data_IF_265606594568
#
_entry.id   IF_265606594568
#
_cell.length_a   1.000
_cell.length_b   1.000
_cell.length_c   1.000
_cell.angle_alpha   90.00
_cell.angle_beta   90.00
_cell.angle_gamma   90.00
#
_symmetry.space_group_name_H-M   'P 1'
#
loop_
_entity.id
_entity.type
_entity.pdbx_description
1 polymer ?
#
# COMPACT_ATOMS: atom_id res chain seq x y z
N UNK A 1 9.14 11.75 35.29
CA UNK A 1 8.70 11.07 34.15
C UNK A 1 9.96 10.82 33.45
N UNK A 2 10.56 9.32 33.52
CA UNK A 2 12.33 9.66 33.06
C UNK A 2 12.50 8.69 31.09
N UNK A 3 12.39 9.88 30.44
CA UNK A 3 12.89 9.48 29.03
C UNK A 3 13.72 8.15 29.74
N UNK A 4 13.34 7.04 28.39
CA UNK A 4 14.16 6.07 28.64
C UNK A 4 14.66 6.37 27.09
N UNK A 5 16.18 7.07 27.17
CA UNK A 5 17.04 6.88 26.30
C UNK A 5 17.32 5.78 25.89
N UNK A 6 17.39 5.70 24.76
CA UNK A 6 17.89 4.16 24.03
C UNK A 6 19.22 3.86 23.94
N UNK A 7 19.98 2.54 23.81
CA UNK A 7 21.28 2.74 23.25
C UNK A 7 21.45 2.38 22.22
N UNK A 8 22.83 3.04 21.62
CA UNK A 8 22.62 3.68 20.49
C UNK A 8 24.40 3.58 19.74
N UNK A 9 24.28 2.25 18.36
CA UNK A 9 25.17 1.85 17.73
C UNK A 9 25.53 3.06 16.84
N UNK A 10 26.54 3.04 16.54
CA UNK A 10 27.24 3.77 15.10
C UNK A 10 28.30 2.96 14.57
N UNK A 11 27.87 3.04 13.35
CA UNK A 11 29.15 2.37 12.15
C UNK A 11 29.09 3.34 10.82
N UNK A 12 30.41 3.11 10.55
CA UNK A 12 31.13 3.57 9.23
C UNK A 12 31.50 2.47 8.05
N UNK A 13 31.55 2.94 7.02
CA UNK A 13 32.31 1.67 6.10
C UNK A 13 33.33 1.39 6.53
N UNK A 14 34.69 2.29 7.03
CA UNK A 14 35.76 1.85 7.45
C UNK A 14 35.61 1.69 8.98
N UNK A 15 34.72 0.99 9.74
CA UNK A 15 34.91 0.38 11.02
C UNK A 15 35.72 -0.38 11.47
N UNK A 16 36.42 -0.30 12.71
CA UNK A 16 37.29 -1.13 12.89
C UNK A 16 36.26 -2.05 13.17
N UNK A 17 37.03 -3.79 14.00
CA UNK A 17 36.20 -4.36 14.58
C UNK A 17 36.53 -4.14 15.83
N UNK A 18 34.78 -3.68 16.66
CA UNK A 18 35.60 -3.69 18.27
C UNK A 18 34.16 -4.11 18.77
N UNK A 19 33.78 -4.28 20.16
CA UNK A 19 32.76 -4.79 20.76
C UNK A 19 31.93 -3.37 21.02
N UNK A 20 30.37 -4.45 21.08
CA UNK A 20 29.43 -3.36 20.93
C UNK A 20 29.81 -2.67 22.37
N UNK A 21 29.25 -0.81 21.75
CA UNK A 21 29.67 -0.08 23.06
C UNK A 21 31.23 0.58 22.80
N UNK A 22 31.68 0.09 22.32
CA UNK A 22 33.65 0.51 22.32
C UNK A 22 33.92 1.27 20.81
N UNK A 23 32.47 1.80 20.17
CA UNK A 23 33.08 2.66 18.95
C UNK A 23 32.80 3.76 19.63
N UNK A 24 33.43 4.85 18.78
CA UNK A 24 33.19 6.37 18.85
C UNK A 24 31.90 6.83 18.16
N UNK A 25 31.03 7.71 19.31
CA UNK A 25 30.11 7.78 19.66
C UNK A 25 28.67 6.77 19.57
N UNK A 26 28.86 5.46 19.77
CA UNK A 26 28.35 4.72 20.69
C UNK A 26 27.86 5.07 22.13
N UNK A 27 26.58 4.75 22.41
CA UNK A 27 26.25 4.89 23.84
C UNK A 27 25.44 3.86 24.45
N UNK A 28 25.87 3.13 25.36
CA UNK A 28 25.15 1.32 25.98
C UNK A 28 24.30 1.88 27.28
N UNK A 29 23.15 2.18 27.96
CA UNK A 29 23.30 1.76 29.21
C UNK A 29 22.88 1.08 30.08
N UNK A 30 21.89 -0.12 28.61
CA UNK A 30 21.84 -1.42 29.00
C UNK A 30 23.47 -2.40 29.82
N UNK A 31 22.80 -3.58 30.57
CA UNK A 31 23.98 -4.22 30.93
C UNK A 31 24.93 -4.67 29.74
N UNK A 32 26.75 -4.87 29.90
CA UNK A 32 27.73 -5.31 29.24
C UNK A 32 26.91 -6.26 28.69
N UNK A 33 26.06 -7.34 29.26
CA UNK A 33 25.43 -8.95 28.77
C UNK A 33 24.25 -8.88 27.39
N UNK A 34 23.72 -7.66 27.80
CA UNK A 34 22.18 -7.56 26.96
C UNK A 34 23.06 -8.03 25.54
N UNK A 35 24.55 -7.37 25.15
CA UNK A 35 24.81 -7.91 23.61
C UNK A 35 25.55 -8.80 23.29
N UNK A 36 26.08 -9.64 24.97
CA UNK A 36 26.96 -10.26 24.41
C UNK A 36 26.90 -11.33 23.42
N UNK A 37 26.26 -12.04 22.67
CA UNK A 37 25.79 -12.92 21.62
C UNK A 37 26.44 -12.10 20.26
N UNK A 38 25.78 -10.49 20.02
CA UNK A 38 26.35 -9.44 19.00
C UNK A 38 27.98 -9.43 18.84
N UNK A 39 28.85 -9.60 20.04
CA UNK A 39 30.41 -9.77 20.95
C UNK A 39 30.80 -11.17 19.92
N UNK A 40 30.24 -12.13 19.67
CA UNK A 40 30.93 -13.22 19.26
C UNK A 40 31.01 -13.31 17.40
N UNK A 41 29.96 -12.26 17.22
CA UNK A 41 30.16 -11.92 15.45
C UNK A 41 31.25 -10.81 15.13
N UNK A 42 32.41 -11.43 14.54
CA UNK A 42 33.53 -10.79 13.93
C UNK A 42 32.87 -9.78 12.86
N UNK A 43 33.12 -8.21 12.82
CA UNK A 43 33.25 -7.26 12.11
C UNK A 43 31.50 -7.20 11.82
N UNK A 44 30.91 -7.20 12.94
CA UNK A 44 29.28 -7.26 13.07
C UNK A 44 28.94 -5.77 12.06
N UNK A 45 29.70 -4.57 12.63
CA UNK A 45 30.05 -3.34 11.79
C UNK A 45 29.77 -2.57 10.74
N UNK A 46 30.37 -4.03 9.86
CA UNK A 46 30.86 -3.88 8.73
C UNK A 46 29.90 -4.33 7.67
N UNK A 47 29.55 -5.52 8.31
CA UNK A 47 28.31 -6.23 7.49
C UNK A 47 27.40 -5.38 7.74
N UNK A 48 26.82 -4.74 8.91
CA UNK A 48 25.50 -3.88 8.52
C UNK A 48 25.81 -2.48 7.54
N UNK A 49 27.04 -2.13 7.64
CA UNK A 49 27.19 -1.25 6.82
C UNK A 49 27.36 -1.27 5.56
N UNK A 50 27.79 -3.03 5.02
CA UNK A 50 27.44 -3.03 3.61
C UNK A 50 26.16 -3.23 3.43
N UNK A 51 25.21 -3.27 4.10
CA UNK A 51 23.82 -3.39 3.39
C UNK A 51 23.19 -2.38 2.95
N UNK A 52 23.25 -1.27 3.82
CA UNK A 52 23.48 0.57 3.06
C UNK A 52 23.62 0.21 1.86
N UNK A 53 24.80 0.29 1.54
CA UNK A 53 25.39 0.04 0.33
C UNK A 53 24.64 -0.73 -1.11
N UNK A 54 24.57 -1.90 -0.69
CA UNK A 54 23.96 -3.32 -2.00
C UNK A 54 22.31 -2.92 -1.82
N UNK A 55 21.84 -2.31 -1.36
CA UNK A 55 20.29 -1.77 -1.07
C UNK A 55 19.34 -3.10 -0.74
N UNK A 56 20.22 -3.92 0.00
CA UNK A 56 19.65 -5.22 0.06
C UNK A 56 20.60 -5.56 1.04
N UNK A 57 19.69 -6.35 2.31
CA UNK A 57 20.28 -7.53 3.58
C UNK A 57 21.29 -8.41 3.07
N UNK A 58 22.27 -8.57 3.17
CA UNK A 58 22.99 -9.90 3.04
C UNK A 58 22.54 -11.14 4.27
N UNK A 59 22.55 -11.98 4.04
CA UNK A 59 21.69 -13.22 5.02
C UNK A 59 22.70 -13.13 6.43
N UNK A 60 24.38 -12.56 6.30
CA UNK A 60 24.68 -12.57 7.45
C UNK A 60 24.10 -11.03 8.18
N UNK A 61 23.84 -10.21 7.45
CA UNK A 61 23.42 -8.84 8.40
C UNK A 61 21.46 -9.32 8.69
N UNK A 62 21.02 -9.99 8.24
CA UNK A 62 19.61 -10.31 8.75
C UNK A 62 20.00 -11.72 9.78
N UNK A 63 21.39 -11.77 9.90
CA UNK A 63 21.26 -12.88 11.68
C UNK A 63 21.52 -12.00 12.42
N UNK A 64 22.09 -10.86 12.30
CA UNK A 64 22.52 -9.86 13.16
C UNK A 64 21.71 -8.55 13.85
N UNK A 65 20.71 -8.27 12.66
CA UNK A 65 19.72 -7.42 13.15
C UNK A 65 19.02 -7.73 14.74
N UNK A 66 18.41 -9.13 14.83
CA UNK A 66 18.23 -9.48 16.35
C UNK A 66 18.96 -9.60 17.17
N UNK A 67 19.97 -9.49 17.29
CA UNK A 67 21.13 -9.81 18.18
C UNK A 67 21.33 -8.24 18.41
N UNK A 68 21.17 -6.96 17.60
CA UNK A 68 21.13 -5.64 17.81
C UNK A 68 19.94 -5.16 19.13
N UNK A 69 18.53 -5.94 19.37
CA UNK A 69 17.65 -6.08 20.39
C UNK A 69 17.44 -4.39 20.03
N UNK A 70 16.67 -3.70 20.67
CA UNK A 70 16.21 -2.64 20.59
C UNK A 70 17.26 -0.94 20.83
N UNK A 71 17.96 -1.38 20.32
CA UNK A 71 19.13 -0.18 20.06
C UNK A 71 18.56 0.51 18.59
N UNK A 72 19.20 1.63 18.69
CA UNK A 72 18.82 2.48 17.54
C UNK A 72 20.07 2.59 16.32
N UNK A 73 20.05 2.20 15.20
CA UNK A 73 21.14 1.51 14.90
C UNK A 73 21.71 3.23 13.73
N UNK A 74 22.27 3.53 13.46
CA UNK A 74 23.37 5.13 12.78
C UNK A 74 24.25 4.53 12.23
N UNK A 75 24.17 5.01 10.49
CA UNK A 75 25.37 4.73 9.91
C UNK A 75 25.62 6.40 9.34
N UNK A 76 27.25 6.12 9.14
CA UNK A 76 27.98 7.50 8.74
C UNK A 76 28.72 7.30 7.82
N UNK A 77 28.47 8.64 6.20
CA UNK A 77 29.08 8.24 5.35
C UNK A 77 29.66 9.72 5.10
N UNK A 78 30.97 9.63 5.14
CA UNK A 78 32.19 11.40 5.66
C UNK A 78 31.24 12.20 6.62
N UNK A 79 30.82 13.31 6.17
CA UNK A 79 30.12 13.68 7.69
C UNK A 79 28.51 13.68 7.83
N UNK A 80 27.67 13.17 6.93
CA UNK A 80 26.84 13.19 6.93
C UNK A 80 26.41 11.75 7.96
N UNK A 81 25.90 11.84 9.08
CA UNK A 81 25.01 10.86 9.97
C UNK A 81 23.38 10.65 9.62
N UNK A 82 23.48 9.11 9.46
CA UNK A 82 22.13 9.28 8.85
C UNK A 82 21.49 7.80 9.89
N UNK A 83 20.23 7.73 10.26
CA UNK A 83 19.79 6.71 11.24
C UNK A 83 19.40 5.61 9.92
N UNK A 84 19.47 4.32 10.52
CA UNK A 84 19.45 3.10 9.45
C UNK A 84 17.67 2.65 9.44
N UNK A 85 17.03 3.27 9.03
CA UNK A 85 15.38 3.21 9.58
C UNK A 85 15.40 1.82 8.92
N UNK A 86 15.99 1.36 7.58
CA UNK A 86 15.83 -0.16 6.74
C UNK A 86 16.09 -0.94 7.71
N UNK A 87 17.04 -0.99 8.63
CA UNK A 87 17.40 -2.07 9.64
C UNK A 87 16.31 -2.64 10.54
N UNK A 88 16.05 -1.50 11.30
CA UNK A 88 14.82 -0.83 12.70
C UNK A 88 13.36 -1.65 11.96
N UNK A 89 13.12 -1.35 10.62
CA UNK A 89 12.07 -2.08 10.05
C UNK A 89 12.00 -3.55 9.77
N UNK A 90 13.02 -3.95 8.97
CA UNK A 90 13.95 -5.15 9.25
C UNK A 90 13.70 -6.12 10.53
N UNK A 91 13.99 -5.49 11.65
CA UNK A 91 14.00 -5.99 12.82
C UNK A 91 12.81 -6.11 13.20
N UNK A 92 11.97 -5.09 13.09
CA UNK A 92 10.47 -5.42 13.15
C UNK A 92 9.53 -6.24 12.31
N UNK A 93 9.65 -6.72 11.43
CA UNK A 93 9.24 -7.62 10.55
C UNK A 93 9.37 -8.86 10.84
N UNK A 94 11.08 -9.33 11.40
CA UNK A 94 11.34 -10.88 12.03
C UNK A 94 10.92 -10.60 13.95
N UNK A 95 10.74 -9.56 14.56
CA UNK A 95 10.22 -9.78 15.83
C UNK A 95 8.75 -10.36 15.66
N UNK A 96 7.72 -10.07 14.58
CA UNK A 96 6.50 -9.74 14.41
C UNK A 96 6.63 -11.51 14.08
N UNK A 97 7.17 -11.97 13.12
CA UNK A 97 7.07 -13.72 12.82
C UNK A 97 7.14 -14.74 13.88
N UNK A 98 7.68 -14.39 15.04
CA UNK A 98 7.86 -15.09 16.49
C UNK A 98 7.02 -15.14 17.83
N UNK A 99 5.87 -14.41 17.61
CA UNK A 99 4.85 -14.47 18.98
C UNK A 99 3.71 -15.66 18.72
N UNK A 100 3.66 -16.21 19.88
CA UNK A 100 2.34 -16.97 20.21
C UNK A 100 1.42 -16.17 20.70
N UNK A 101 0.17 -16.32 20.50
CA UNK A 101 -1.24 -16.11 20.52
C UNK A 101 -1.45 -15.76 22.47
N UNK A 102 -1.53 -14.74 22.57
CA UNK A 102 -2.93 -14.36 23.76
C UNK A 102 -3.98 -13.51 23.68
N UNK A 103 -5.22 -13.59 23.86
CA UNK A 103 -6.26 -12.33 23.55
C UNK A 103 -6.64 -11.82 24.87
N UNK A 104 -7.42 -10.85 24.66
CA UNK A 104 -7.66 -10.48 26.16
C UNK A 104 -8.95 -9.13 25.33
N UNK A 105 -10.43 -9.64 24.90
CA UNK A 105 -11.08 -8.48 24.77
C UNK A 105 -11.52 -8.15 26.24
N UNK A 106 -11.91 -6.65 25.72
CA UNK A 106 -12.75 -5.74 26.83
C UNK A 106 -13.86 -5.00 26.52
N UNK A 107 -15.49 -5.86 26.06
CA UNK A 107 -16.23 -4.73 26.08
C UNK A 107 -16.29 -3.14 26.54
N UNK A 108 -16.99 -2.36 26.11
CA UNK A 108 -17.73 -1.22 26.97
C UNK A 108 -18.74 -0.82 25.74
N UNK A 109 -20.20 -0.50 27.28
CA UNK A 109 -21.50 -0.46 26.43
C UNK A 109 -21.73 1.30 26.09
N UNK A 110 -22.50 1.06 25.10
CA UNK A 110 -23.74 2.15 24.74
C UNK A 110 -23.78 3.34 25.29
N UNK A 111 -24.26 4.17 24.93
CA UNK A 111 -25.68 5.35 24.80
C UNK A 111 -25.44 6.05 23.61
N UNK A 112 -26.43 6.79 22.88
CA UNK A 112 -27.67 6.43 22.64
C UNK A 112 -28.54 7.39 22.49
N UNK A 113 -29.31 7.65 21.47
CA UNK A 113 -30.37 8.30 21.57
C UNK A 113 -30.12 9.92 20.91
N UNK A 114 -30.91 10.80 19.94
CA UNK A 114 -32.41 10.95 19.93
C UNK A 114 -32.99 11.80 18.77
N UNK A 115 -33.98 11.37 17.82
CA UNK A 115 -34.78 11.82 17.40
C UNK A 115 -34.37 13.51 16.29
N UNK A 116 -35.17 13.54 15.59
CA UNK A 116 -36.33 13.96 15.01
C UNK A 116 -36.61 13.92 13.62
N UNK A 117 -37.34 13.43 12.32
CA UNK A 117 -38.78 14.09 11.88
C UNK A 117 -38.63 15.37 11.42
N UNK A 118 -39.20 15.89 10.72
CA UNK A 118 -40.29 15.17 9.45
C UNK A 118 -39.77 16.00 8.37
N UNK A 119 -40.03 16.05 6.75
CA UNK A 119 -41.38 15.85 6.49
C UNK A 119 -41.35 16.44 4.44
N UNK A 120 -42.18 15.20 4.07
CA UNK A 120 -42.23 15.26 2.14
C UNK A 120 -43.06 16.53 1.95
N UNK A 121 -42.58 16.95 0.44
CA UNK A 121 -43.43 17.00 -0.17
C UNK A 121 -42.56 16.52 -1.91
N UNK A 122 -43.52 15.67 -2.60
CA UNK A 122 -43.72 15.84 -4.17
C UNK A 122 -43.79 16.75 -4.75
N UNK A 123 -43.57 16.82 -6.09
CA UNK A 123 -44.13 17.34 -7.32
C UNK A 123 -43.58 17.36 -8.33
N UNK A 124 -44.18 16.51 -9.35
CA UNK A 124 -44.11 16.08 -11.12
C UNK A 124 -43.78 16.40 -12.25
N UNK A 125 -42.67 16.01 -13.10
CA UNK A 125 -42.45 15.96 -14.86
C UNK A 125 -42.36 17.11 -15.38
N UNK A 126 -41.46 17.21 -16.39
CA UNK A 126 -41.17 17.66 -17.64
C UNK A 126 -40.37 17.04 -18.63
N UNK A 127 -40.63 16.33 -19.38
CA UNK A 127 -39.92 15.63 -20.57
C UNK A 127 -39.12 15.71 -21.67
N UNK A 128 -38.10 15.53 -22.10
CA UNK A 128 -37.78 14.78 -23.37
C UNK A 128 -37.38 16.05 -24.65
N UNK A 129 -36.13 15.89 -25.51
CA UNK A 129 -35.89 14.19 -26.10
C UNK A 129 -34.28 14.16 -26.28
N UNK A 130 -33.91 12.87 -26.05
CA UNK A 130 -33.91 12.11 -27.33
C UNK A 130 -32.88 12.51 -28.77
N UNK A 131 -31.59 12.64 -28.90
CA UNK A 131 -30.92 12.25 -29.76
C UNK A 131 -29.45 11.69 -29.75
N UNK A 132 -29.30 10.78 -30.72
CA UNK A 132 -28.71 9.49 -30.70
C UNK A 132 -27.10 10.10 -30.71
N UNK A 133 -26.22 9.51 -30.24
CA UNK A 133 -25.00 8.73 -30.73
C UNK A 133 -24.43 7.53 -30.31
N UNK A 134 -24.84 5.86 -30.30
CA UNK A 134 -24.05 5.08 -30.19
C UNK A 134 -22.88 4.95 -30.70
N UNK A 135 -21.83 4.68 -29.58
CA UNK A 135 -20.64 4.20 -30.34
C UNK A 135 -20.13 2.40 -29.16
N UNK A 136 -20.53 1.72 -30.53
CA UNK A 136 -20.43 -0.32 -29.95
C UNK A 136 -19.41 0.59 -29.26
N UNK A 137 -19.26 -0.55 -27.87
CA UNK A 137 -17.69 -1.30 -27.51
C UNK A 137 -17.20 -2.45 -28.32
N UNK A 138 -16.00 -2.19 -29.41
CA UNK A 138 -15.35 -3.60 -29.78
C UNK A 138 -15.51 -4.55 -29.28
N UNK A 139 -15.37 -6.25 -30.01
CA UNK A 139 -15.44 -7.25 -29.13
C UNK A 139 -14.52 -7.53 -28.60
N UNK A 140 -14.48 -8.32 -27.24
CA UNK A 140 -13.86 -8.37 -26.37
C UNK A 140 -12.41 -9.80 -26.80
N UNK A 141 -11.02 -9.51 -26.68
CA UNK A 141 -10.30 -10.41 -26.44
C UNK A 141 -10.72 -11.20 -25.12
N UNK A 142 -11.54 -11.86 -24.84
CA UNK A 142 -11.67 -12.73 -23.76
C UNK A 142 -10.41 -13.92 -23.20
N UNK A 143 -9.45 -13.37 -23.08
CA UNK A 143 -8.62 -14.15 -22.10
C UNK A 143 -9.30 -14.71 -21.19
N UNK A 144 -9.17 -16.38 -20.76
CA UNK A 144 -9.88 -17.01 -19.98
C UNK A 144 -9.62 -16.52 -18.86
N UNK A 145 -9.81 -15.23 -17.92
CA UNK A 145 -9.56 -14.66 -16.44
C UNK A 145 -10.89 -15.84 -16.19
N UNK A 146 -10.13 -16.85 -15.47
CA UNK A 146 -11.03 -18.03 -14.48
C UNK A 146 -11.95 -17.29 -13.88
N UNK A 147 -13.17 -17.40 -13.82
CA UNK A 147 -14.06 -16.42 -12.80
C UNK A 147 -13.54 -17.43 -11.24
N UNK A 148 -12.73 -15.85 -10.51
CA UNK A 148 -12.63 -15.79 -9.52
C UNK A 148 -14.16 -15.38 -8.89
N UNK A 149 -14.85 -16.39 -8.43
CA UNK A 149 -15.88 -15.99 -7.65
C UNK A 149 -15.48 -15.15 -6.71
N UNK A 150 -16.19 -13.48 -7.24
CA UNK A 150 -15.90 -12.22 -5.81
C UNK A 150 -16.91 -12.66 -4.65
N UNK A 151 -16.22 -12.45 -3.44
CA UNK A 151 -16.26 -12.34 -2.47
C UNK A 151 -16.62 -10.83 -2.02
N UNK A 152 -17.03 -10.95 -2.56
CA UNK A 152 -17.86 -9.27 -2.42
C UNK A 152 -18.70 -8.73 -1.06
N UNK A 153 -19.03 -8.30 -0.17
CA UNK A 153 -19.58 -7.74 1.18
C UNK A 153 -20.99 -7.98 1.01
N UNK A 154 -21.41 -8.66 1.35
CA UNK A 154 -22.99 -9.08 1.64
C UNK A 154 -23.75 -8.20 2.38
N UNK A 155 -24.73 -7.71 2.14
CA UNK A 155 -26.29 -7.39 2.78
C UNK A 155 -27.68 -7.63 2.91
N UNK A 156 -27.78 -7.21 4.22
CA UNK A 156 -29.10 -8.10 5.03
C UNK A 156 -30.41 -7.67 3.97
N UNK A 157 -31.13 -8.09 3.59
CA UNK A 157 -31.84 -8.20 2.75
C UNK A 157 -33.34 -6.90 3.75
N UNK A 158 -33.35 -7.40 4.81
CA UNK A 158 -33.89 -6.60 5.49
C UNK A 158 -33.95 -5.22 6.05
N UNK A 159 -32.76 -4.81 6.11
CA UNK A 159 -32.15 -3.22 6.84
C UNK A 159 -31.21 -3.04 6.01
N UNK A 160 -30.60 -3.67 5.40
CA UNK A 160 -29.33 -3.47 4.39
C UNK A 160 -27.81 -3.13 4.94
N UNK A 161 -27.95 -3.47 6.45
CA UNK A 161 -26.96 -3.38 7.57
C UNK A 161 -26.02 -4.93 6.59
N UNK A 162 -24.54 -4.78 6.81
CA UNK A 162 -23.36 -5.33 6.50
C UNK A 162 -23.44 -6.80 7.10
N UNK A 163 -23.42 -7.82 6.41
CA UNK A 163 -23.37 -9.35 6.92
C UNK A 163 -22.30 -10.24 7.53
N UNK A 164 -22.29 -10.39 8.98
CA UNK A 164 -21.14 -10.93 9.19
C UNK A 164 -21.10 -12.65 9.05
N UNK A 165 -20.09 -13.23 9.27
CA UNK A 165 -19.55 -14.56 9.30
C UNK A 165 -19.54 -14.85 10.19
N UNK A 166 -20.21 -16.01 10.99
CA UNK A 166 -20.46 -16.67 12.00
C UNK A 166 -19.82 -18.09 11.61
N UNK A 167 -19.20 -18.98 12.89
CA UNK A 167 -19.03 -20.28 12.66
C UNK A 167 -19.93 -20.96 13.41
N UNK A 168 -21.02 -21.98 13.62
CA UNK A 168 -21.77 -22.82 14.17
C UNK A 168 -21.94 -24.08 14.27
N UNK A 169 -20.85 -24.62 15.44
CA UNK A 169 -21.12 -26.15 16.29
C UNK A 169 -20.62 -26.85 15.32
N UNK A 170 -20.07 -28.15 16.19
CA UNK A 170 -19.43 -29.02 15.83
C UNK A 170 -19.56 -29.45 13.81
N UNK A 171 -20.21 -29.04 13.35
CA UNK A 171 -20.81 -29.26 11.69
C UNK A 171 -19.47 -28.49 10.91
N UNK A 172 -19.12 -27.74 11.68
CA UNK A 172 -18.32 -26.61 10.85
C UNK A 172 -19.15 -25.40 9.44
N UNK A 173 -20.55 -25.71 9.85
CA UNK A 173 -21.22 -24.88 8.97
C UNK A 173 -21.25 -22.46 9.25
N UNK A 174 -21.48 -22.61 7.95
CA UNK A 174 -20.36 -21.19 7.70
C UNK A 174 -21.71 -20.42 7.63
N UNK A 175 -22.17 -19.37 8.71
CA UNK A 175 -23.06 -18.60 8.76
C UNK A 175 -23.16 -17.15 8.41
N UNK A 176 -23.73 -16.37 7.63
CA UNK A 176 -23.75 -15.09 7.51
C UNK A 176 -25.05 -14.43 8.16
N UNK A 177 -24.46 -13.54 9.24
CA UNK A 177 -25.42 -12.85 10.58
C UNK A 177 -25.60 -11.55 10.38
N UNK A 178 -26.83 -10.75 10.30
CA UNK A 178 -27.26 -9.33 10.87
C UNK A 178 -27.12 -8.75 12.14
N UNK A 179 -26.53 -8.09 12.58
CA UNK A 179 -26.17 -7.82 14.33
C UNK A 179 -27.14 -7.12 14.22
N UNK A 180 -27.49 -6.25 13.65
CA UNK A 180 -29.13 -5.06 13.42
C UNK A 180 -30.22 -5.66 13.71
N UNK A 181 -30.56 -6.74 12.87
CA UNK A 181 -32.29 -7.50 12.48
C UNK A 181 -32.10 -8.70 12.95
N UNK A 182 -30.92 -9.28 13.32
CA UNK A 182 -30.79 -11.20 13.34
C UNK A 182 -31.08 -11.64 12.40
N UNK A 183 -31.29 -11.40 11.41
CA UNK A 183 -31.42 -11.96 9.94
C UNK A 183 -30.11 -12.73 9.72
N UNK A 184 -30.46 -14.62 9.65
CA UNK A 184 -29.20 -15.31 9.40
C UNK A 184 -29.69 -16.14 8.27
N UNK A 185 -28.18 -16.03 7.23
CA UNK A 185 -28.49 -16.85 6.38
C UNK A 185 -27.31 -18.03 6.06
N UNK A 186 -27.55 -19.05 5.50
CA UNK A 186 -26.03 -20.06 5.42
C UNK A 186 -25.49 -20.03 4.08
N UNK A 187 -24.14 -20.07 4.18
CA UNK A 187 -23.15 -19.87 3.16
C UNK A 187 -23.11 -21.15 2.53
N UNK A 188 -23.89 -21.43 1.63
CA UNK A 188 -23.66 -22.68 0.84
C UNK A 188 -22.56 -22.93 0.02
N UNK A 189 -22.23 -21.86 -0.86
CA UNK A 189 -21.34 -21.97 -1.93
C UNK A 189 -20.25 -21.88 -1.41
N UNK A 190 -19.70 -21.64 -0.34
CA UNK A 190 -18.06 -21.62 0.16
C UNK A 190 -17.88 -20.42 -0.67
N UNK A 191 -16.48 -20.35 -0.53
CA UNK A 191 -15.64 -19.16 -1.27
C UNK A 191 -14.71 -18.79 -0.26
N UNK A 192 -13.69 -18.21 -0.61
CA UNK A 192 -12.54 -17.19 -0.39
C UNK A 192 -13.19 -15.99 0.68
N UNK A 193 -12.89 -16.05 1.82
CA UNK A 193 -13.50 -15.36 2.91
C UNK A 193 -12.67 -13.64 2.55
N UNK A 194 -11.39 -13.79 2.83
CA UNK A 194 -10.16 -12.69 2.36
C UNK A 194 -9.29 -13.20 1.23
N UNK A 195 -8.97 -12.24 0.05
CA UNK A 195 -7.80 -12.08 -0.41
C UNK A 195 -6.94 -11.08 -0.46
N UNK A 196 -5.80 -11.19 0.22
CA UNK A 196 -5.21 -9.94 0.67
C UNK A 196 -3.92 -10.13 -0.81
N UNK A 197 -4.08 -9.00 -1.41
CA UNK A 197 -3.21 -8.78 -2.40
C UNK A 197 -2.05 -8.14 -2.08
N UNK A 198 -0.74 -8.87 -1.37
CA UNK A 198 0.61 -7.58 -1.25
C UNK A 198 0.89 -7.52 -2.47
N UNK A 199 0.47 -6.81 -3.68
CA UNK A 199 1.13 -6.29 -4.65
C UNK A 199 2.19 -5.02 -3.92
N UNK A 200 3.03 -4.72 -4.07
CA UNK A 200 4.21 -3.14 -4.10
C UNK A 200 3.31 -2.62 -5.18
N UNK A 201 2.73 -1.39 -4.66
CA UNK A 201 2.02 -0.16 -5.23
C UNK A 201 3.00 -0.15 -6.96
N UNK A 202 2.59 -1.13 -7.80
CA UNK A 202 3.44 -1.54 -8.86
C UNK A 202 2.31 -1.43 -10.12
N UNK A 203 3.01 -0.34 -11.08
CA UNK A 203 2.23 -0.55 -12.64
C UNK A 203 0.67 0.30 -12.55
N UNK A 204 -0.08 -0.45 -12.15
CA UNK A 204 -1.84 0.03 -12.34
C UNK A 204 -2.18 1.02 -10.87
N UNK A 205 -1.60 1.93 -10.03
CA UNK A 205 -2.21 2.64 -8.94
C UNK A 205 -2.95 4.10 -9.87
N UNK A 206 -1.96 4.48 -11.22
CA UNK A 206 -2.67 5.51 -12.04
C UNK A 206 -4.00 5.47 -12.11
N UNK A 207 -4.43 4.36 -12.84
CA UNK A 207 -5.83 4.17 -13.14
C UNK A 207 -7.15 4.86 -12.29
N UNK A 208 -6.55 4.62 -10.89
CA UNK A 208 -7.28 5.38 -9.95
C UNK A 208 -7.10 6.75 -9.52
N UNK A 209 -5.98 7.00 -10.49
CA UNK A 209 -5.87 8.87 -10.78
C UNK A 209 -6.08 9.53 -11.79
N UNK A 210 -7.02 8.64 -12.54
CA UNK A 210 -7.51 9.55 -13.79
C UNK A 210 -8.96 9.46 -13.65
N UNK A 211 -9.22 10.80 -13.89
CA UNK A 211 -10.57 11.54 -13.72
C UNK A 211 -11.02 11.88 -15.09
N UNK A 212 -12.06 11.92 -15.86
CA UNK A 212 -13.15 12.09 -17.23
C UNK A 212 -12.68 13.71 -17.00
N UNK A 213 -12.07 14.62 -16.05
CA UNK A 213 -12.27 16.04 -16.71
C UNK A 213 -10.67 16.23 -15.84
N UNK A 214 -9.68 15.27 -16.22
CA UNK A 214 -8.11 15.59 -16.03
C UNK A 214 -7.95 16.11 -17.53
N UNK A 215 -8.03 15.87 -18.30
CA UNK A 215 -7.96 16.59 -19.72
C UNK A 215 -8.54 17.98 -20.04
N UNK A 216 -9.44 18.65 -19.08
CA UNK A 216 -9.58 19.81 -19.12
C UNK A 216 -9.19 20.85 -18.38
N UNK A 217 -8.14 20.50 -16.97
CA UNK A 217 -7.31 21.05 -16.17
C UNK A 217 -6.64 22.01 -16.94
N UNK A 218 -6.23 22.99 -16.66
CA UNK A 218 -5.33 23.54 -17.91
C UNK A 218 -3.96 23.97 -16.67
N UNK A 219 -4.19 22.99 -15.63
CA UNK A 219 -2.73 23.50 -15.12
C UNK A 219 -1.98 22.13 -14.67
N UNK A 220 -2.21 21.26 -15.85
CA UNK A 220 -1.75 20.18 -16.24
C UNK A 220 -0.51 20.41 -16.99
N UNK A 221 0.88 19.63 -17.20
CA UNK A 221 1.66 20.19 -17.73
C UNK A 221 1.71 19.36 -19.39
N UNK A 222 1.83 20.19 -20.28
CA UNK A 222 1.44 20.30 -21.74
C UNK A 222 2.69 19.66 -22.19
N UNK A 223 3.06 18.93 -23.22
CA UNK A 223 4.56 18.92 -24.32
C UNK A 223 3.48 18.96 -25.55
N UNK A 224 4.20 19.75 -26.49
CA UNK A 224 3.64 19.95 -27.55
C UNK A 224 4.25 19.73 -28.79
N UNK A 225 5.47 19.19 -28.55
CA UNK A 225 6.63 19.40 -30.30
C UNK A 225 7.18 18.34 -29.54
N UNK A 226 7.94 18.10 -28.76
CA UNK A 226 8.68 16.66 -28.50
C UNK A 226 8.13 15.13 -28.65
N UNK A 227 6.90 14.81 -28.88
CA UNK A 227 5.91 13.04 -28.43
C UNK A 227 5.25 13.37 -29.54
N UNK A 228 4.75 12.57 -30.21
CA UNK A 228 3.32 12.29 -31.19
C UNK A 228 2.91 11.26 -30.55
N UNK A 229 1.78 11.45 -30.93
CA UNK A 229 0.41 10.49 -30.55
C UNK A 229 0.89 9.00 -31.06
N UNK A 230 0.68 7.84 -30.66
CA UNK A 230 1.04 6.66 -30.82
C UNK A 230 0.12 6.00 -31.48
N UNK A 231 -1.78 6.89 -31.56
CA UNK A 231 -2.34 6.43 -32.28
C UNK A 231 -2.67 6.93 -33.66
N UNK A 232 -2.55 5.91 -34.52
CA UNK A 232 -2.37 6.57 -36.22
C UNK A 232 -3.50 7.31 -36.61
N UNK A 233 -4.29 7.12 -36.31
CA UNK A 233 -5.43 7.92 -36.69
C UNK A 233 -6.01 9.27 -36.19
N UNK A 234 -4.78 9.70 -34.98
CA UNK A 234 -4.75 10.82 -34.76
C UNK A 234 -4.58 12.10 -35.73
N UNK A 235 -5.17 13.21 -35.38
CA UNK A 235 -5.35 14.80 -36.36
C UNK A 235 -3.92 15.24 -36.16
N UNK A 236 -3.31 14.98 -34.71
CA UNK A 236 -1.79 15.28 -34.40
C UNK A 236 -0.53 15.04 -35.03
N UNK A 237 -1.29 14.17 -36.40
CA UNK A 237 -0.14 12.87 -36.99
C UNK A 237 -0.30 13.24 -38.46
N UNK A 238 -1.23 13.92 -38.64
CA UNK A 238 -1.60 14.19 -40.15
C UNK A 238 -1.56 15.89 -40.19
N UNK A 239 -0.67 16.69 -39.04
CA UNK A 239 -0.79 18.23 -39.31
C UNK A 239 -1.87 19.18 -39.34
N UNK A 240 -3.22 18.11 -38.94
CA UNK A 240 -4.34 18.93 -38.77
C UNK A 240 -4.53 20.33 -37.34
N UNK A 241 -4.11 19.99 -36.87
CA UNK A 241 -3.83 20.30 -35.43
C UNK A 241 -2.31 20.18 -34.62
N UNK A 242 -2.01 21.21 -34.09
CA UNK A 242 -0.53 20.92 -33.33
C UNK A 242 -0.89 20.30 -32.03
N UNK A 243 -0.03 19.32 -31.39
CA UNK A 243 0.03 18.24 -30.99
C UNK A 243 0.40 18.43 -29.39
N UNK A 244 -0.92 18.37 -28.79
CA UNK A 244 -0.95 18.37 -27.50
C UNK A 244 -1.29 17.43 -26.37
N UNK A 245 0.03 17.13 -25.89
CA UNK A 245 -0.10 15.63 -24.79
C UNK A 245 0.28 16.36 -23.37
N UNK A 246 -0.71 15.69 -21.99
CA UNK A 246 -0.40 16.08 -21.25
C UNK A 246 0.14 15.01 -20.67
N UNK A 247 1.24 15.00 -19.42
CA UNK A 247 1.83 14.15 -18.92
C UNK A 247 1.69 13.81 -17.34
N UNK A 248 1.51 12.94 -16.83
CA UNK A 248 1.61 12.77 -15.16
C UNK A 248 2.31 11.92 -15.13
N UNK A 249 3.18 12.54 -13.62
CA UNK A 249 4.30 11.29 -13.45
C UNK A 249 3.22 10.24 -12.74
N UNK A 250 3.22 9.56 -12.27
CA UNK A 250 2.57 9.14 -11.33
C UNK A 250 3.96 7.61 -10.09
N UNK A 251 4.98 7.12 -10.78
CA UNK A 251 5.81 6.94 -10.04
C UNK A 251 6.80 7.48 -10.13
N UNK A 252 7.70 8.43 -8.97
CA UNK A 252 8.47 8.90 -8.65
C UNK A 252 9.91 7.99 -8.75
N UNK A 253 9.94 7.17 -8.40
CA UNK A 253 11.49 6.75 -7.73
C UNK A 253 11.69 6.12 -9.47
N UNK A 254 10.88 5.24 -9.97
CA UNK A 254 10.93 4.68 -11.43
C UNK A 254 10.79 5.55 -12.55
N UNK A 255 10.50 7.01 -12.13
CA UNK A 255 10.34 7.97 -13.22
C UNK A 255 9.14 7.47 -14.24
N UNK A 256 8.23 7.21 -13.91
CA UNK A 256 7.31 6.44 -15.13
C UNK A 256 5.95 7.69 -15.23
N UNK A 257 5.77 7.65 -16.16
CA UNK A 257 4.55 8.90 -16.73
C UNK A 257 4.14 8.17 -17.67
N UNK A 258 3.09 8.46 -16.86
CA UNK A 258 1.27 8.38 -17.84
C UNK A 258 0.76 9.59 -18.98
N UNK A 259 0.80 9.29 -20.36
CA UNK A 259 0.51 10.32 -21.52
C UNK A 259 -1.06 10.37 -21.75
N UNK A 260 -1.37 11.64 -22.14
CA UNK A 260 -2.85 11.82 -22.42
C UNK A 260 -2.55 12.34 -23.80
N UNK A 261 -3.19 12.60 -24.82
CA UNK A 261 -3.46 12.85 -26.04
C UNK A 261 -5.11 14.04 -25.18
N UNK A 262 -4.62 15.17 -25.63
CA UNK A 262 -5.55 16.16 -25.56
C UNK A 262 -6.64 16.04 -26.55
N UNK A 263 -6.18 15.68 -27.84
CA UNK A 263 -6.68 15.66 -29.39
C UNK A 263 -7.77 14.47 -29.13
N UNK A 264 -7.31 13.12 -29.40
CA UNK A 264 -7.77 12.29 -29.57
C UNK A 264 -8.43 11.30 -28.41
N UNK A 265 -7.32 12.20 -26.71
CA UNK A 265 -8.12 11.35 -25.84
C UNK A 265 -7.41 9.92 -25.42
N UNK A 266 -6.18 9.52 -26.62
CA UNK A 266 -5.86 8.34 -26.21
C UNK A 266 -4.79 8.19 -25.76
N UNK A 267 -4.45 7.27 -24.17
CA UNK A 267 -3.50 6.98 -23.41
C UNK A 267 -2.71 6.39 -23.60
N UNK A 268 -1.52 6.35 -22.62
CA UNK A 268 -0.01 5.33 -23.28
C UNK A 268 0.39 5.18 -21.86
N UNK A 269 1.50 4.95 -21.20
CA UNK A 269 2.90 4.72 -20.51
C UNK A 269 3.89 4.89 -21.31
N UNK A 270 4.85 5.46 -20.89
CA UNK A 270 6.31 5.18 -21.03
C UNK A 270 6.64 3.66 -20.59
N UNK A 271 7.25 3.03 -21.34
CA UNK A 271 7.77 1.90 -21.11
C UNK A 271 8.51 1.07 -20.09
N UNK A 272 8.58 0.00 -19.42
CA UNK A 272 9.12 0.07 -18.22
C UNK A 272 10.78 -0.95 -18.95
#
# INVERSE_FOLDING_TARGET
MNQSQADVFQFYESSADAAPGKGTGESLKSAPETYAELRKVKGWRRILAASEVSQSLSDEAKAIIPLTQNAELWYIKGKTKRRATFLEDEKAKQTSLEQPTEGGMKANKKNGTNKNKSKQAEGNLGAIPEGALASQPLPLAVEELSERQESGIRFCPVCRYYLYLEVSGENQSLHRICRNCGHREEDTKGGMVMEMMIQERSAEGYKILLNEFTRQDPRLPHIRKNIKCPEPTCDSNHGKKDPDIIYIKYDAVNMLYLYICDICGFQWRSAR
#
